data_IF_054268242144
#
_entry.id   IF_054268242144
#
_cell.length_a   1.000
_cell.length_b   1.000
_cell.length_c   1.000
_cell.angle_alpha   90.00
_cell.angle_beta   90.00
_cell.angle_gamma   90.00
#
_symmetry.space_group_name_H-M   'P 1'
#
loop_
_entity.id
_entity.type
_entity.pdbx_description
1 polymer ?
#
# COMPACT_ATOMS: atom_id res chain seq x y z
N UNK A 1 20.09 19.54 20.08
CA UNK A 1 19.63 20.08 19.12
C UNK A 1 19.86 18.73 18.08
N UNK A 2 19.68 17.49 17.52
CA UNK A 2 20.26 16.61 16.66
C UNK A 2 19.51 15.85 16.06
N UNK A 3 19.30 16.65 14.69
CA UNK A 3 18.44 16.32 13.98
C UNK A 3 19.48 15.57 13.25
N UNK A 4 18.67 14.19 13.32
CA UNK A 4 19.32 12.47 12.50
C UNK A 4 18.88 12.52 11.30
N UNK A 5 19.47 12.67 10.24
CA UNK A 5 19.24 12.80 8.86
C UNK A 5 18.74 10.94 8.61
N UNK A 6 17.82 10.12 8.77
CA UNK A 6 17.65 9.36 8.86
C UNK A 6 16.70 8.70 8.13
N UNK A 7 15.77 9.28 7.52
CA UNK A 7 14.46 9.24 6.56
C UNK A 7 14.45 9.32 5.22
N UNK A 8 16.00 9.28 4.40
CA UNK A 8 16.33 9.53 2.99
C UNK A 8 15.42 7.89 2.33
N UNK A 9 15.43 6.73 2.64
CA UNK A 9 15.16 5.14 2.38
C UNK A 9 13.43 5.01 2.39
N UNK A 10 12.57 5.86 2.79
CA UNK A 10 11.11 5.52 2.42
C UNK A 10 11.21 5.88 0.94
N UNK A 11 10.82 5.23 0.15
CA UNK A 11 10.35 4.66 -1.27
C UNK A 11 8.43 5.47 -0.89
N UNK A 12 7.90 6.46 -2.11
CA UNK A 12 6.75 6.78 -1.52
C UNK A 12 6.01 5.74 -2.06
N UNK A 13 4.85 5.62 -1.26
CA UNK A 13 4.04 4.41 -1.64
C UNK A 13 3.73 4.35 -3.35
N UNK A 14 3.95 3.21 -3.80
CA UNK A 14 3.79 3.09 -5.27
C UNK A 14 2.33 2.25 -5.50
N UNK A 15 1.46 3.23 -6.09
CA UNK A 15 0.02 2.48 -6.40
C UNK A 15 -0.13 2.20 -8.38
N UNK A 16 -0.30 1.23 -8.67
CA UNK A 16 -0.63 0.90 -10.29
C UNK A 16 -2.09 0.75 -10.00
N UNK A 17 -2.37 0.21 -11.52
CA UNK A 17 -4.01 -0.25 -11.89
C UNK A 17 -3.52 -1.75 -11.83
N UNK A 18 -4.52 -2.20 -11.39
CA UNK A 18 -5.08 -3.76 -11.38
C UNK A 18 -5.51 -4.41 -13.47
N UNK A 19 -5.01 -5.63 -13.39
CA UNK A 19 -6.38 -6.09 -14.87
C UNK A 19 -7.66 -6.53 -14.12
N UNK A 20 -8.61 -6.80 -14.71
CA UNK A 20 -9.98 -6.98 -14.47
C UNK A 20 -11.18 -6.04 -13.35
N UNK A 21 -12.30 -6.58 -13.55
CA UNK A 21 -13.21 -6.12 -12.80
C UNK A 21 -12.79 -6.23 -11.29
N UNK A 22 -12.92 -5.35 -10.05
CA UNK A 22 -12.86 -5.71 -9.08
C UNK A 22 -14.29 -5.29 -7.95
N UNK A 23 -14.52 -5.69 -7.38
CA UNK A 23 -15.21 -5.46 -5.98
C UNK A 23 -14.66 -5.10 -5.04
N UNK A 24 -12.97 -4.80 -4.91
CA UNK A 24 -12.50 -3.76 -3.98
C UNK A 24 -11.91 -2.90 -4.60
N UNK A 25 -11.96 -1.70 -4.72
CA UNK A 25 -11.36 -0.44 -5.09
C UNK A 25 -9.82 -0.48 -5.00
N UNK A 26 -9.32 -0.77 -3.61
CA UNK A 26 -8.00 -0.89 -3.54
C UNK A 26 -7.18 -1.76 -2.28
N UNK A 27 -6.23 -2.66 -3.37
CA UNK A 27 -5.52 -3.94 -2.13
C UNK A 27 -3.98 -3.00 -1.61
N UNK A 28 -4.09 -2.42 -0.90
CA UNK A 28 -2.25 -2.27 -0.06
C UNK A 28 -1.76 -3.30 0.52
N UNK A 29 -0.24 -3.73 -0.46
CA UNK A 29 0.30 -4.80 -0.22
C UNK A 29 1.61 -4.28 0.81
N UNK A 30 1.79 -5.30 2.12
CA UNK A 30 2.79 -4.71 2.74
C UNK A 30 3.90 -5.70 3.04
N UNK A 31 4.68 -5.87 2.21
CA UNK A 31 5.99 -6.83 2.71
C UNK A 31 6.43 -6.52 3.70
N UNK A 32 6.92 -7.96 4.43
CA UNK A 32 7.66 -6.92 6.18
C UNK A 32 8.27 -8.03 6.53
N UNK A 33 9.71 -8.10 7.57
CA UNK A 33 10.29 -8.67 7.71
C UNK A 33 10.82 -8.66 9.27
N UNK A 34 11.24 -7.45 9.60
CA UNK A 34 11.62 -7.01 10.76
C UNK A 34 10.68 -5.57 11.08
N UNK A 35 9.56 -5.42 11.14
CA UNK A 35 8.78 -4.12 11.38
C UNK A 35 8.64 -3.65 13.18
N UNK A 36 8.82 -5.03 13.99
CA UNK A 36 8.79 -4.51 15.26
C UNK A 36 6.99 -4.18 15.36
N UNK A 37 6.71 -2.47 16.27
CA UNK A 37 5.54 -2.51 16.50
C UNK A 37 4.89 -1.50 15.06
N UNK A 38 5.73 -1.02 14.44
CA UNK A 38 5.65 -0.25 13.57
C UNK A 38 3.96 -0.57 12.57
N UNK A 39 4.28 -2.10 11.91
CA UNK A 39 3.09 -2.62 11.41
C UNK A 39 1.89 -2.78 11.42
N UNK A 40 1.60 -2.91 13.22
CA UNK A 40 0.26 -2.69 13.22
C UNK A 40 -0.02 -1.25 13.65
N UNK A 41 0.53 -0.87 13.79
CA UNK A 41 0.20 0.77 13.64
C UNK A 41 0.23 1.33 12.72
N UNK A 42 0.99 1.29 11.47
CA UNK A 42 0.75 0.99 10.11
C UNK A 42 -0.81 0.49 9.62
N UNK A 43 -0.79 -0.61 10.08
CA UNK A 43 -2.28 -0.91 9.11
C UNK A 43 -3.95 -1.09 9.93
N UNK A 44 -3.40 -0.63 11.34
CA UNK A 44 -4.78 0.21 12.03
C UNK A 44 -4.72 1.97 11.20
N UNK A 45 -3.74 2.58 11.09
CA UNK A 45 -3.63 4.17 10.82
C UNK A 45 -4.05 4.24 9.31
N UNK A 46 -4.17 2.67 8.46
CA UNK A 46 -4.77 3.09 7.13
C UNK A 46 -5.82 2.53 6.61
N UNK A 47 -5.90 1.57 7.76
CA UNK A 47 -7.51 1.30 8.04
C UNK A 47 -8.50 1.94 8.07
N UNK A 48 -8.00 3.36 9.55
CA UNK A 48 -9.06 4.27 9.80
C UNK A 48 -9.09 5.60 9.02
N UNK A 49 -8.00 5.62 7.92
CA UNK A 49 -8.05 6.52 6.60
C UNK A 49 -8.42 6.50 5.86
N UNK A 50 -8.45 5.30 4.92
CA UNK A 50 -9.00 4.28 3.79
C UNK A 50 -10.70 4.19 4.69
N UNK A 51 -11.13 4.01 5.68
CA UNK A 51 -12.63 3.82 5.65
C UNK A 51 -12.77 5.56 5.62
N UNK A 52 -12.51 6.73 6.45
CA UNK A 52 -12.95 7.86 6.37
C UNK A 52 -13.04 8.67 5.01
N UNK A 53 -11.97 7.99 4.43
CA UNK A 53 -12.34 8.63 2.88
C UNK A 53 -13.57 7.39 1.69
N UNK A 54 -13.88 6.66 2.51
CA UNK A 54 -15.14 6.11 1.71
C UNK A 54 -14.54 4.78 0.88
N UNK A 55 -13.26 4.87 0.48
CA UNK A 55 -12.57 3.61 0.11
C UNK A 55 -12.53 2.29 0.51
N UNK A 56 -13.23 1.67 -0.75
CA UNK A 56 -13.54 -0.14 -0.47
C UNK A 56 -11.67 -0.64 -0.64
N UNK A 57 -11.24 -1.01 0.52
CA UNK A 57 -10.26 -1.68 0.55
C UNK A 57 -9.79 -3.15 1.13
N UNK A 58 -8.85 -3.39 0.99
CA UNK A 58 -8.00 -4.64 1.36
C UNK A 58 -6.58 -4.29 1.71
N UNK A 59 -6.10 -4.82 2.76
CA UNK A 59 -4.53 -4.85 3.50
C UNK A 59 -4.21 -6.38 3.19
N UNK A 60 -3.03 -6.79 2.65
CA UNK A 60 -2.66 -7.78 2.64
C UNK A 60 -0.88 -7.75 2.78
N UNK A 61 -0.47 -7.98 3.93
CA UNK A 61 0.77 -8.58 5.00
C UNK A 61 1.53 -9.84 4.84
N UNK A 62 2.30 -9.82 3.88
CA UNK A 62 3.27 -10.63 3.60
C UNK A 62 4.71 -10.67 4.37
N UNK A 63 4.55 -11.81 5.18
CA UNK A 63 6.04 -12.28 5.92
C UNK A 63 6.76 -12.49 4.74
N UNK A 64 8.33 -11.85 5.02
CA UNK A 64 9.31 -12.30 4.37
C UNK A 64 9.84 -13.04 4.97
N UNK A 65 10.32 -14.01 5.39
CA UNK A 65 10.63 -14.74 6.65
C UNK A 65 11.42 -14.13 7.74
N UNK A 66 10.22 -13.98 8.50
CA UNK A 66 9.65 -13.04 9.80
C UNK A 66 9.81 -14.19 10.39
N UNK A 67 10.16 -13.81 11.66
CA UNK A 67 10.13 -15.08 13.29
C UNK A 67 9.89 -14.78 14.30
N UNK A 68 10.22 -13.40 14.45
CA UNK A 68 10.25 -12.33 16.27
C UNK A 68 8.78 -12.39 16.49
N UNK A 69 7.64 -13.60 15.48
CA UNK A 69 6.17 -13.14 16.78
C UNK A 69 5.23 -12.08 16.36
N UNK A 70 5.88 -11.18 15.54
CA UNK A 70 4.93 -9.82 14.61
C UNK A 70 3.45 -10.01 13.77
N UNK A 71 3.66 -11.85 13.04
CA UNK A 71 2.65 -12.10 12.55
C UNK A 71 1.46 -12.41 13.43
N UNK A 72 1.87 -12.98 14.38
CA UNK A 72 0.56 -12.54 15.44
C UNK A 72 -0.42 -11.68 16.35
N UNK A 73 0.33 -10.79 15.94
CA UNK A 73 -0.14 -8.99 16.36
C UNK A 73 -1.59 -8.75 15.48
N UNK A 74 -1.12 -9.70 13.69
CA UNK A 74 -1.95 -9.15 12.61
C UNK A 74 -3.48 -9.84 12.72
N UNK A 75 -3.24 -11.29 13.22
CA UNK A 75 -4.60 -11.60 12.78
C UNK A 75 -6.22 -11.28 13.28
N UNK A 76 -6.28 -10.31 14.10
CA UNK A 76 -7.24 -9.62 14.42
C UNK A 76 -7.40 -8.37 14.26
N UNK A 77 -6.98 -7.74 12.89
CA UNK A 77 -7.11 -6.42 12.22
C UNK A 77 -8.31 -6.51 11.27
N UNK A 78 -9.24 -5.59 11.18
CA UNK A 78 -10.16 -5.46 10.25
C UNK A 78 -9.73 -5.42 8.83
N UNK A 79 -10.37 -5.84 7.79
CA UNK A 79 -9.54 -5.85 6.77
C UNK A 79 -8.27 -6.17 5.79
N UNK A 80 -7.52 -7.00 7.05
CA UNK A 80 -6.43 -7.44 7.15
C UNK A 80 -6.55 -8.90 6.64
N UNK A 81 -5.33 -9.43 5.49
CA UNK A 81 -4.95 -10.56 4.95
C UNK A 81 -3.56 -10.64 5.31
N UNK A 82 -3.15 -11.47 6.38
CA UNK A 82 -2.00 -12.22 6.57
C UNK A 82 -1.36 -13.54 5.25
N UNK A 83 -0.56 -13.06 4.87
CA UNK A 83 0.13 -14.15 3.93
C UNK A 83 1.47 -14.83 4.84
N UNK A 84 1.97 -15.79 5.65
CA UNK A 84 3.16 -16.38 6.14
C UNK A 84 3.61 -17.60 5.98
N UNK A 85 4.55 -17.92 5.09
CA UNK A 85 5.09 -19.22 4.32
C UNK A 85 6.33 -19.14 4.45
N UNK A 86 6.56 -20.29 5.23
CA UNK A 86 7.93 -20.75 5.11
C UNK A 86 8.64 -20.59 3.72
N UNK A 87 8.04 -20.95 2.42
CA UNK A 87 9.17 -20.65 1.48
C UNK A 87 9.28 -19.28 0.69
N UNK A 88 8.60 -18.43 2.02
CA UNK A 88 8.59 -16.99 0.95
C UNK A 88 9.14 -15.84 2.56
N UNK A 89 10.97 -16.28 1.74
CA UNK A 89 12.49 -15.90 2.94
C UNK A 89 12.80 -14.45 2.11
N UNK A 90 12.13 -14.05 1.02
CA UNK A 90 12.84 -12.24 0.66
C UNK A 90 11.55 -11.75 0.16
N UNK A 91 11.92 -10.19 0.07
CA UNK A 91 10.83 -9.04 -0.46
C UNK A 91 10.26 -9.39 -1.70
N UNK A 92 11.25 -9.61 -2.37
CA UNK A 92 10.51 -10.28 -4.11
C UNK A 92 9.56 -10.90 -4.11
N UNK A 93 9.87 -12.44 -3.71
CA UNK A 93 9.00 -13.42 -3.67
C UNK A 93 7.42 -12.58 -2.48
N UNK A 94 7.94 -12.04 -1.58
CA UNK A 94 6.05 -11.48 -0.51
C UNK A 94 5.39 -10.44 -1.34
N UNK A 95 6.35 -9.52 -2.06
CA UNK A 95 5.58 -8.63 -3.30
C UNK A 95 5.11 -9.64 -4.28
N UNK A 96 5.45 -10.60 -5.05
CA UNK A 96 4.69 -11.60 -5.77
C UNK A 96 3.72 -12.52 -5.04
N UNK A 97 3.68 -12.99 -3.75
CA UNK A 97 2.59 -13.30 -3.36
C UNK A 97 1.43 -12.08 -3.40
N UNK A 98 1.45 -11.16 -2.36
CA UNK A 98 0.85 -10.32 -2.32
C UNK A 98 0.07 -9.89 -3.56
N UNK A 99 0.72 -9.68 -4.85
CA UNK A 99 0.50 -9.61 -6.33
C UNK A 99 -0.46 -10.33 -6.73
N UNK A 100 -0.24 -11.74 -6.35
CA UNK A 100 -1.16 -12.34 -6.67
C UNK A 100 -2.26 -12.85 -5.92
N UNK A 101 -2.21 -12.65 -4.66
CA UNK A 101 -3.89 -12.33 -3.78
C UNK A 101 -4.50 -10.95 -4.47
N UNK A 102 -3.76 -10.06 -4.59
CA UNK A 102 -4.52 -8.58 -5.00
C UNK A 102 -6.17 -8.74 -5.44
N UNK A 103 -6.84 -7.97 -4.97
CA UNK A 103 -8.77 -8.17 -5.59
C UNK A 103 -8.82 -7.19 -6.13
N UNK A 104 -8.07 -5.97 -5.91
CA UNK A 104 -8.65 -4.65 -5.84
C UNK A 104 -8.33 -3.99 -7.20
N UNK A 105 -8.84 -2.88 -7.48
CA UNK A 105 -8.79 -2.13 -8.41
C UNK A 105 -7.53 -1.44 -9.01
N UNK A 106 -6.93 -0.91 -8.02
CA UNK A 106 -5.56 -0.22 -7.51
C UNK A 106 -4.91 -0.99 -6.82
N UNK A 107 -3.41 -1.39 -6.89
CA UNK A 107 -2.61 -1.81 -5.81
C UNK A 107 -1.57 -0.94 -5.34
N UNK A 108 -1.75 -0.47 -3.97
CA UNK A 108 -0.66 0.33 -3.50
C UNK A 108 0.31 -1.02 -2.98
N UNK A 109 1.69 -0.39 -2.84
CA UNK A 109 2.69 -1.18 -2.30
C UNK A 109 3.58 0.31 -1.25
N UNK A 110 3.34 -0.55 0.23
CA UNK A 110 4.13 0.23 1.44
C UNK A 110 5.08 -0.79 2.48
N UNK A 111 6.01 -0.24 1.95
CA UNK A 111 7.43 -0.81 2.46
C UNK A 111 7.40 -0.48 4.22
N UNK A 112 7.18 -1.39 5.05
CA UNK A 112 7.51 -1.56 6.63
C UNK A 112 8.11 -1.93 6.93
N UNK A 113 9.85 -1.67 7.35
CA UNK A 113 10.60 -2.79 7.87
C UNK A 113 11.22 -1.31 9.30
N UNK A 114 11.89 -1.91 9.72
CA UNK A 114 12.22 -1.43 11.16
C UNK A 114 11.38 -0.76 11.74
N UNK A 115 12.43 0.87 12.05
CA UNK A 115 11.90 1.64 12.55
C UNK A 115 10.91 3.01 11.34
N UNK A 116 10.33 2.40 10.38
CA UNK A 116 9.93 3.81 9.26
C UNK A 116 8.73 4.29 9.68
N UNK A 117 8.11 4.92 9.47
CA UNK A 117 6.87 5.48 10.08
C UNK A 117 6.42 5.93 8.43
N UNK A 118 5.24 5.23 8.46
CA UNK A 118 4.55 5.90 6.97
C UNK A 118 3.12 6.48 7.23
N UNK A 119 3.39 7.79 6.63
CA UNK A 119 2.04 8.28 6.98
C UNK A 119 0.68 7.70 6.05
N UNK A 120 -0.34 7.08 6.83
CA UNK A 120 -1.69 6.88 5.57
C UNK A 120 -1.65 7.77 4.44
N UNK A 121 -2.21 9.30 5.13
CA UNK A 121 -2.04 10.18 3.84
C UNK A 121 -1.53 10.45 2.74
N UNK A 122 0.20 9.78 2.91
CA UNK A 122 0.74 10.01 1.53
C UNK A 122 -0.06 8.73 0.63
N UNK A 123 -0.16 7.02 1.28
CA UNK A 123 -0.99 6.47 0.53
C UNK A 123 -2.01 7.04 -0.17
N UNK A 124 -2.76 7.23 0.62
CA UNK A 124 -4.65 7.82 -0.12
C UNK A 124 -4.21 9.32 -0.92
N UNK A 125 -3.26 10.04 -1.08
CA UNK A 125 -2.78 11.04 -1.84
C UNK A 125 -2.33 9.97 -3.22
N UNK A 126 -1.37 9.38 -2.99
CA UNK A 126 -0.74 8.59 -3.99
C UNK A 126 -1.99 7.40 -5.40
N UNK A 127 -2.88 7.07 -4.35
CA UNK A 127 -4.31 6.55 -5.11
C UNK A 127 -4.38 7.57 -6.01
N UNK A 128 -5.08 8.55 -5.02
CA UNK A 128 -5.98 9.32 -6.01
C UNK A 128 -5.15 10.21 -7.14
N UNK A 129 -3.81 10.56 -6.85
CA UNK A 129 -3.06 10.88 -8.21
C UNK A 129 -3.03 9.59 -9.63
N UNK A 130 -2.40 8.43 -8.72
CA UNK A 130 -2.85 7.09 -9.93
C UNK A 130 -4.35 7.21 -10.71
N UNK A 131 -5.27 7.83 -9.68
CA UNK A 131 -6.91 7.64 -10.64
C UNK A 131 -6.51 9.32 -11.21
N UNK A 132 -6.25 10.00 -10.78
CA UNK A 132 -6.38 10.99 -12.04
C UNK A 132 -5.21 10.92 -13.13
N UNK A 133 -4.27 10.49 -13.12
CA UNK A 133 -3.21 10.05 -14.62
C UNK A 133 -3.65 9.30 -15.35
N UNK A 134 -4.77 8.38 -14.59
CA UNK A 134 -5.65 7.04 -15.27
C UNK A 134 -6.75 7.76 -16.48
N UNK A 135 -7.08 8.43 -15.83
CA UNK A 135 -8.65 9.47 -15.86
C UNK A 135 -7.85 10.15 -17.55
N UNK A 136 -6.97 10.90 -17.65
CA UNK A 136 -6.33 11.64 -18.21
C UNK A 136 -5.95 10.67 -19.44
N UNK A 137 -5.00 9.40 -19.00
CA UNK A 137 -4.79 9.27 -20.55
C UNK A 137 -5.56 8.45 -20.97
N UNK A 138 -7.03 7.80 -20.38
CA UNK A 138 -8.21 7.07 -21.13
C UNK A 138 -8.86 8.35 -21.56
N UNK A 139 -8.66 9.54 -21.79
CA UNK A 139 -9.32 10.99 -22.21
C UNK A 139 -8.94 11.09 -23.62
N UNK A 140 -7.56 10.86 -24.04
CA UNK A 140 -6.38 11.05 -24.84
C UNK A 140 -6.02 12.12 -24.94
N UNK A 141 -5.13 12.56 -26.14
CA UNK A 141 -4.34 13.71 -25.83
C UNK A 141 -4.75 15.15 -25.96
N UNK A 142 -5.99 14.80 -26.86
CA UNK A 142 -6.73 15.91 -27.89
C UNK A 142 -7.87 16.33 -26.55
N UNK A 143 -7.81 16.04 -25.47
CA UNK A 143 -8.96 16.55 -24.30
C UNK A 143 -8.52 17.22 -23.27
N UNK A 144 -7.37 16.55 -23.01
CA UNK A 144 -6.30 17.65 -22.14
C UNK A 144 -6.58 18.75 -22.33
N UNK A 145 -5.92 19.37 -23.61
CA UNK A 145 -5.31 20.35 -24.46
C UNK A 145 -6.69 21.23 -24.17
N UNK A 146 -8.07 21.52 -23.68
CA UNK A 146 -9.06 22.23 -24.02
C UNK A 146 -9.45 22.58 -22.26
N UNK A 147 -9.47 21.69 -21.23
CA UNK A 147 -9.47 22.36 -19.80
C UNK A 147 -8.27 23.00 -19.49
N UNK A 148 -7.42 22.88 -20.18
CA UNK A 148 -5.79 23.93 -19.37
C UNK A 148 -5.68 24.97 -20.11
N UNK A 149 -6.80 25.46 -21.07
CA UNK A 149 -6.70 27.10 -21.46
C UNK A 149 -7.97 27.79 -20.94
N UNK A 150 -8.89 27.65 -20.02
CA UNK A 150 -9.61 28.51 -19.25
C UNK A 150 -9.23 28.66 -18.19
N UNK A 151 -8.06 29.01 -17.56
CA UNK A 151 -7.78 29.72 -16.35
C UNK A 151 -7.36 30.75 -16.99
#
# INVERSE_FOLDING_TARGET
MTTTVANLIAAPPVVVPATGPSAVDFTVIIPFHRPGVALRQTVQRLTEVLHAQNITFEIIAVSAGCIDGTVATLEELPHTRLIASRDIQDKGAALQAGFTASTGAWIGIVDVDGDTEIDPYEVVESLHLARDRHDLAARGPALVCRELVNV
#
